data_IF_779991892770
#
_entry.id   IF_779991892770
#
_cell.length_a   1.000
_cell.length_b   1.000
_cell.length_c   1.000
_cell.angle_alpha   90.00
_cell.angle_beta   90.00
_cell.angle_gamma   90.00
#
_symmetry.space_group_name_H-M   'P 1'
#
loop_
_entity.id
_entity.type
_entity.pdbx_description
1 polymer ?
#
# COMPACT_ATOMS: atom_id res chain seq x y z
N UNK A 1 9.62 14.60 11.25
CA UNK A 1 9.05 15.76 10.18
C UNK A 1 7.27 14.85 10.41
N UNK A 2 6.85 14.62 11.67
CA UNK A 2 5.75 14.25 11.82
C UNK A 2 4.54 14.09 12.39
N UNK A 3 4.74 15.85 13.05
CA UNK A 3 3.39 16.12 14.15
C UNK A 3 2.21 16.71 13.10
N UNK A 4 2.33 17.33 12.05
CA UNK A 4 0.93 17.75 11.79
C UNK A 4 0.68 16.56 10.64
N UNK A 5 1.15 15.90 10.03
CA UNK A 5 0.46 14.45 9.37
C UNK A 5 -0.02 13.70 10.33
N UNK A 6 0.26 13.39 11.61
CA UNK A 6 -0.82 12.62 12.89
C UNK A 6 -1.73 13.48 12.97
N UNK A 7 -1.80 14.76 12.79
CA UNK A 7 -2.90 15.71 13.28
C UNK A 7 -3.92 15.66 12.43
N UNK A 8 -3.26 15.68 10.67
CA UNK A 8 -4.21 15.69 9.64
C UNK A 8 -5.10 14.18 9.69
N UNK A 9 -4.06 13.10 10.10
CA UNK A 9 -5.08 11.40 9.49
C UNK A 9 -5.67 11.65 11.00
N UNK A 10 -5.31 11.71 12.12
CA UNK A 10 -6.35 11.48 13.57
C UNK A 10 -7.70 12.42 13.06
N UNK A 11 -7.55 13.52 12.32
CA UNK A 11 -8.84 14.58 12.02
C UNK A 11 -9.77 13.96 11.14
N UNK A 12 -8.82 13.18 9.81
CA UNK A 12 -9.91 12.51 8.73
C UNK A 12 -10.19 11.20 9.48
N UNK A 13 -9.58 10.46 10.37
CA UNK A 13 -10.01 9.48 10.63
C UNK A 13 -11.44 9.94 11.71
N UNK A 14 -11.30 10.89 12.26
CA UNK A 14 -12.94 11.05 13.34
C UNK A 14 -14.04 11.45 12.35
N UNK A 15 -13.54 12.50 11.07
CA UNK A 15 -14.67 12.72 10.26
C UNK A 15 -15.14 11.59 9.81
N UNK A 16 -14.17 10.09 8.98
CA UNK A 16 -15.04 9.15 9.07
C UNK A 16 -15.77 8.33 9.98
N UNK A 17 -15.16 8.55 11.24
CA UNK A 17 -15.62 7.75 12.17
C UNK A 17 -17.27 8.44 12.32
N UNK A 18 -17.48 9.29 12.12
CA UNK A 18 -18.57 10.38 12.48
C UNK A 18 -19.69 9.91 11.44
N UNK A 19 -19.41 9.88 9.87
CA UNK A 19 -20.17 9.62 8.70
C UNK A 19 -20.55 8.28 9.12
N UNK A 20 -19.56 7.58 9.06
CA UNK A 20 -20.12 5.87 9.32
C UNK A 20 -21.21 6.13 10.63
N UNK A 21 -20.99 6.35 11.75
CA UNK A 21 -22.23 5.76 12.77
C UNK A 21 -23.26 6.65 12.04
N UNK A 22 -23.31 7.64 11.28
CA UNK A 22 -24.36 8.63 11.04
C UNK A 22 -25.28 7.57 9.55
N UNK A 23 -24.47 6.69 8.47
CA UNK A 23 -25.28 6.16 8.22
C UNK A 23 -25.70 4.44 8.11
N UNK A 24 -25.07 4.19 9.84
CA UNK A 24 -25.82 2.85 10.54
C UNK A 24 -27.17 3.19 11.21
N UNK A 25 -27.27 4.41 11.38
CA UNK A 25 -28.84 4.58 11.97
C UNK A 25 -30.06 4.43 10.84
N UNK A 26 -29.77 4.61 9.16
CA UNK A 26 -30.54 4.37 8.71
C UNK A 26 -30.72 3.01 8.31
N UNK A 27 -30.50 2.36 9.04
CA UNK A 27 -31.37 0.64 8.94
C UNK A 27 -30.97 -0.19 7.69
N UNK A 28 -29.98 0.10 7.08
CA UNK A 28 -29.62 -0.91 5.28
C UNK A 28 -28.69 -1.85 5.97
N UNK A 29 -29.29 -3.52 6.28
CA UNK A 29 -28.26 -4.71 6.71
C UNK A 29 -27.20 -4.58 5.46
N UNK A 30 -27.64 -4.10 4.60
CA UNK A 30 -26.43 -4.36 3.38
C UNK A 30 -25.97 -3.45 2.95
N UNK A 31 -25.94 -2.31 3.56
CA UNK A 31 -24.73 -0.81 3.55
C UNK A 31 -23.77 -1.30 4.53
N UNK A 32 -24.81 -1.62 6.06
CA UNK A 32 -23.54 -1.79 7.41
C UNK A 32 -22.73 -2.88 7.24
N UNK A 33 -22.93 -3.61 6.41
CA UNK A 33 -21.70 -5.11 5.75
C UNK A 33 -20.91 -4.19 4.74
N UNK A 34 -21.19 -3.83 4.22
CA UNK A 34 -20.78 -3.02 3.08
C UNK A 34 -19.48 -1.97 3.55
N UNK A 35 -19.93 -1.26 4.55
CA UNK A 35 -19.33 -0.27 4.93
C UNK A 35 -18.52 -0.40 6.36
N UNK A 36 -18.38 -1.74 6.99
CA UNK A 36 -17.76 -2.48 7.58
C UNK A 36 -16.99 -3.02 7.37
N UNK A 37 -16.70 -3.48 6.29
CA UNK A 37 -15.70 -4.14 4.86
C UNK A 37 -14.83 -2.88 4.29
N UNK A 38 -15.79 -1.86 4.03
CA UNK A 38 -14.77 -0.70 3.64
C UNK A 38 -14.13 -0.28 4.35
N UNK A 39 -14.38 0.25 5.87
CA UNK A 39 -13.78 0.59 6.54
C UNK A 39 -12.62 0.32 6.90
N UNK A 40 -12.86 -1.44 7.39
CA UNK A 40 -11.66 -2.24 7.34
C UNK A 40 -10.59 -2.12 6.49
N UNK A 41 -11.07 -2.21 5.04
CA UNK A 41 -10.29 -2.43 4.16
C UNK A 41 -9.48 -0.90 4.00
N UNK A 42 -10.70 0.03 4.24
CA UNK A 42 -9.46 1.50 4.27
C UNK A 42 -9.14 1.94 5.43
N UNK A 43 -8.88 1.31 6.25
CA UNK A 43 -8.06 1.11 7.56
C UNK A 43 -6.96 0.42 7.57
N UNK A 44 -6.62 -0.54 7.02
CA UNK A 44 -5.72 -1.35 6.75
C UNK A 44 -4.80 -0.45 5.74
N UNK A 45 -5.59 -0.27 5.02
CA UNK A 45 -5.01 0.08 3.48
C UNK A 45 -4.50 2.01 4.00
N UNK A 46 -4.92 2.37 4.87
CA UNK A 46 -4.44 3.57 5.54
C UNK A 46 -2.88 3.76 6.42
N UNK A 47 -2.97 2.49 7.49
CA UNK A 47 -1.99 1.67 8.40
C UNK A 47 -0.71 1.41 6.80
N UNK A 48 -0.48 1.35 6.21
CA UNK A 48 0.37 1.17 5.36
C UNK A 48 1.06 2.25 4.48
N UNK A 49 1.97 2.73 5.29
CA UNK A 49 2.37 3.96 4.62
C UNK A 49 3.73 3.55 3.41
N UNK A 50 2.98 3.05 2.85
CA UNK A 50 3.50 2.69 0.88
C UNK A 50 3.27 3.57 0.11
N UNK A 51 4.18 3.95 -0.06
CA UNK A 51 3.84 5.26 -2.03
C UNK A 51 4.26 4.38 -3.25
N UNK A 52 3.80 4.88 -4.14
CA UNK A 52 4.36 4.86 -5.61
C UNK A 52 5.42 5.65 -5.17
N UNK A 53 7.14 4.59 -5.81
CA UNK A 53 7.96 5.11 -6.32
C UNK A 53 8.58 4.71 -5.33
N UNK A 54 8.25 4.63 -4.32
CA UNK A 54 9.08 4.02 -3.10
C UNK A 54 10.00 2.56 -3.12
N UNK A 55 11.26 2.98 -2.53
CA UNK A 55 11.80 1.74 -2.34
C UNK A 55 11.63 0.58 -1.36
N UNK A 56 11.37 -0.66 -1.91
CA UNK A 56 11.50 -1.93 -0.44
C UNK A 56 12.29 -3.04 -0.83
N UNK A 57 12.08 -3.83 -0.14
CA UNK A 57 13.11 -4.99 -0.16
C UNK A 57 12.54 -6.27 -0.52
N UNK A 58 12.37 -7.26 -1.60
CA UNK A 58 11.67 -8.10 -2.13
C UNK A 58 13.31 -9.07 -2.11
N UNK A 59 13.33 -9.89 -1.43
CA UNK A 59 14.65 -11.16 -1.14
C UNK A 59 16.00 -10.62 -1.17
N UNK A 60 16.27 -9.19 0.05
CA UNK A 60 17.48 -8.62 0.01
C UNK A 60 17.46 -7.85 -0.76
N UNK A 61 17.04 -7.65 -2.03
CA UNK A 61 16.89 -6.76 -3.28
C UNK A 61 16.02 -5.82 -3.25
N UNK A 62 16.80 -4.52 -3.65
CA UNK A 62 15.80 -3.10 -4.06
C UNK A 62 14.79 -3.29 -4.82
N UNK A 63 13.82 -3.24 -5.05
CA UNK A 63 12.50 -2.74 -5.57
C UNK A 63 11.83 -1.62 -5.54
N UNK A 64 11.33 -0.87 -6.75
CA UNK A 64 10.73 0.09 -6.87
C UNK A 64 9.12 -0.44 -6.68
N UNK A 65 8.09 0.50 -5.70
CA UNK A 65 6.73 0.42 -5.84
C UNK A 65 6.32 1.23 -7.22
N UNK A 66 5.70 0.27 -8.12
CA UNK A 66 5.08 0.75 -9.73
C UNK A 66 3.69 0.85 -9.42
N UNK A 67 2.98 0.26 -8.30
CA UNK A 67 1.48 -0.08 -8.07
C UNK A 67 1.25 -0.43 -7.10
N UNK A 68 -0.35 0.46 -6.50
CA UNK A 68 -0.78 -0.17 -5.39
C UNK A 68 -2.64 0.03 -5.76
N UNK A 69 -2.64 -0.96 -5.70
CA UNK A 69 -4.74 -1.48 -5.80
C UNK A 69 -4.92 -2.52 -5.32
N UNK A 70 -6.21 -2.68 -6.12
CA UNK A 70 -6.84 -4.14 -6.41
C UNK A 70 -6.03 -4.83 -7.73
N UNK A 71 -6.35 -6.16 -7.52
CA UNK A 71 -6.01 -6.34 -9.10
C UNK A 71 -7.34 -7.74 -9.28
N UNK A 72 -7.25 -8.20 -11.00
CA UNK A 72 -8.69 -8.85 -10.77
C UNK A 72 -8.14 -10.81 -10.53
N UNK A 73 -6.78 -10.92 -10.64
CA UNK A 73 -6.58 -12.14 -10.02
C UNK A 73 -6.72 -12.51 -8.58
N UNK A 74 -6.91 -11.75 -7.68
CA UNK A 74 -6.79 -12.04 -6.48
C UNK A 74 -7.28 -11.18 -5.22
N UNK A 75 -7.93 -11.17 -4.03
CA UNK A 75 -8.67 -10.21 -3.64
C UNK A 75 -7.76 -9.82 -2.57
N UNK A 76 -8.56 -8.42 -2.31
CA UNK A 76 -7.59 -7.33 -1.50
C UNK A 76 -6.74 -6.12 -2.35
N UNK A 77 -5.61 -5.77 -1.38
CA UNK A 77 -4.49 -4.73 -2.10
C UNK A 77 -3.09 -5.69 -2.28
N UNK A 78 -3.01 -4.95 -3.52
CA UNK A 78 -1.23 -5.72 -4.13
C UNK A 78 -0.60 -4.47 -4.38
N UNK A 79 1.14 -4.79 -4.31
CA UNK A 79 1.89 -3.75 -4.53
C UNK A 79 2.39 -4.63 -5.98
N UNK A 80 2.21 -4.01 -6.64
CA UNK A 80 2.96 -3.82 -8.03
C UNK A 80 4.32 -3.37 -8.20
N UNK A 81 5.57 -4.47 -8.14
CA UNK A 81 7.17 -3.85 -7.76
C UNK A 81 7.68 -4.16 -8.90
N UNK A 82 8.81 -3.09 -9.40
CA UNK A 82 9.74 -3.22 -10.20
C UNK A 82 11.40 -4.20 -9.39
N UNK A 83 11.48 -5.31 -9.62
CA UNK A 83 12.61 -5.81 -9.36
C UNK A 83 14.13 -6.02 -10.27
N UNK A 84 15.13 -5.69 -9.96
CA UNK A 84 16.39 -5.50 -10.54
C UNK A 84 16.68 -6.81 -11.53
N UNK A 85 17.39 -6.87 -12.88
CA UNK A 85 18.10 -7.99 -13.16
C UNK A 85 16.93 -9.06 -13.79
N UNK A 86 16.09 -9.09 -14.02
CA UNK A 86 14.86 -10.11 -13.97
C UNK A 86 14.42 -11.09 -13.24
N UNK A 87 14.61 -10.73 -12.06
CA UNK A 87 13.88 -11.51 -11.01
C UNK A 87 12.60 -11.75 -10.55
N UNK A 88 12.28 -10.95 -11.89
CA UNK A 88 10.04 -10.77 -11.52
C UNK A 88 9.57 -12.23 -12.06
N UNK A 89 8.48 -11.76 -12.39
CA UNK A 89 7.73 -12.85 -13.26
C UNK A 89 6.83 -12.34 -14.49
N UNK A 90 6.97 -11.07 -14.73
CA UNK A 90 5.82 -10.37 -15.26
C UNK A 90 6.32 -8.93 -16.17
N UNK A 91 5.65 -7.96 -16.94
CA UNK A 91 6.10 -6.94 -17.29
C UNK A 91 5.25 -5.96 -16.67
N UNK A 92 4.34 -6.45 -16.06
CA UNK A 92 3.41 -5.39 -15.16
C UNK A 92 1.99 -5.35 -15.69
N UNK A 93 1.70 -6.73 -16.74
CA UNK A 93 0.06 -6.84 -17.48
C UNK A 93 0.12 -8.39 -16.88
N UNK A 94 -0.95 -8.59 -16.45
CA UNK A 94 -1.22 -10.59 -16.21
C UNK A 94 -2.82 -10.60 -16.75
N UNK A 95 -3.30 -11.63 -17.38
CA UNK A 95 -4.46 -12.17 -17.88
C UNK A 95 -4.66 -10.92 -18.71
N UNK A 96 -3.83 -9.59 -19.29
CA UNK A 96 -4.46 -9.22 -20.61
C UNK A 96 -4.69 -7.59 -19.82
N UNK A 97 -4.49 -7.67 -18.84
CA UNK A 97 -4.76 -6.70 -17.84
C UNK A 97 -3.47 -5.50 -17.42
N UNK A 98 -3.06 -4.61 -18.04
CA UNK A 98 -2.23 -3.54 -17.70
C UNK A 98 -1.92 -3.17 -16.31
N UNK A 99 -1.58 -3.28 -15.24
CA UNK A 99 -1.57 -2.79 -13.76
C UNK A 99 -0.44 -1.62 -13.80
N UNK A 100 0.94 -1.96 -14.25
CA UNK A 100 2.35 -1.30 -14.79
C UNK A 100 3.40 -1.75 -14.96
N UNK A 101 4.20 -0.41 -15.32
CA UNK A 101 4.85 -0.80 -16.77
C UNK A 101 6.48 -1.36 -15.93
N UNK A 102 7.05 -2.05 -16.67
CA UNK A 102 8.32 -2.50 -16.41
C UNK A 102 8.89 -3.23 -17.33
N UNK A 103 10.69 -3.63 -17.11
CA UNK A 103 11.27 -4.64 -18.54
C UNK A 103 10.48 -6.03 -18.58
N UNK A 104 10.59 -7.04 -19.43
CA UNK A 104 10.01 -8.36 -19.31
C UNK A 104 11.00 -9.06 -17.94
N UNK A 105 10.43 -10.11 -17.27
CA UNK A 105 10.38 -10.43 -15.96
C UNK A 105 10.72 -9.73 -14.64
N UNK A 106 10.37 -8.36 -14.65
CA UNK A 106 10.91 -7.59 -14.13
C UNK A 106 9.74 -7.22 -12.93
N UNK A 107 8.70 -7.59 -13.02
CA UNK A 107 7.33 -7.42 -12.32
C UNK A 107 7.02 -8.78 -11.47
N UNK A 108 6.56 -7.80 -10.40
CA UNK A 108 6.15 -8.37 -9.47
C UNK A 108 4.79 -7.72 -8.79
N UNK A 109 4.13 -9.20 -8.39
CA UNK A 109 2.30 -8.67 -7.32
C UNK A 109 2.71 -9.22 -6.25
N UNK A 110 2.53 -8.03 -4.83
CA UNK A 110 2.96 -8.50 -3.85
C UNK A 110 1.74 -8.40 -2.73
N UNK A 111 2.20 -8.86 -1.51
CA UNK A 111 0.92 -8.64 -0.43
C UNK A 111 1.51 -7.75 0.39
N UNK A 112 1.04 -6.76 1.18
CA UNK A 112 1.66 -6.72 2.80
C UNK A 112 2.34 -7.70 3.34
N UNK A 113 3.56 -7.59 3.82
CA UNK A 113 4.23 -8.05 4.54
C UNK A 113 5.24 -8.90 3.49
N UNK A 114 5.26 -9.36 1.88
CA UNK A 114 6.05 -9.84 1.25
C UNK A 114 7.42 -9.12 0.86
N UNK A 115 7.54 -7.99 1.14
CA UNK A 115 8.53 -7.01 1.41
C UNK A 115 8.70 -6.21 2.60
N UNK A 116 9.99 -5.65 2.82
CA UNK A 116 10.74 -5.07 3.64
C UNK A 116 10.49 -3.34 3.25
N UNK A 117 10.35 -2.81 4.42
CA UNK A 117 10.26 -1.34 4.24
C UNK A 117 11.96 -1.32 4.33
N UNK A 118 12.00 -0.24 3.34
CA UNK A 118 13.58 0.42 3.89
C UNK A 118 13.67 0.91 4.82
N UNK A 119 14.48 0.77 5.97
CA UNK A 119 15.15 1.15 7.39
C UNK A 119 15.39 2.64 6.56
N UNK A 120 14.85 3.43 7.80
CA UNK A 120 15.89 4.71 7.64
C UNK A 120 17.13 4.85 8.28
N UNK A 121 18.30 4.67 7.66
CA UNK A 121 19.47 4.64 8.38
C UNK A 121 19.97 5.86 9.00
N UNK A 122 19.89 5.04 10.24
CA UNK A 122 20.37 5.58 11.21
C UNK A 122 21.73 6.67 10.87
N UNK A 123 21.91 7.65 10.42
CA UNK A 123 22.61 8.71 10.07
C UNK A 123 23.49 8.62 11.44
N UNK A 124 24.71 7.83 11.55
CA UNK A 124 25.75 8.54 12.57
C UNK A 124 25.99 9.30 12.52
N UNK A 125 25.92 10.58 13.10
CA UNK A 125 26.63 11.85 13.05
C UNK A 125 27.85 11.69 13.09
N UNK A 126 28.89 11.37 12.00
CA UNK A 126 30.23 11.67 12.25
C UNK A 126 30.23 13.49 12.58
N UNK A 127 30.43 13.72 13.67
CA UNK A 127 30.60 14.64 13.89
C UNK A 127 32.05 14.66 14.90
N UNK A 128 33.47 15.50 14.24
CA UNK A 128 34.58 15.73 14.82
C UNK A 128 36.01 15.42 13.78
N UNK A 129 36.28 16.14 12.72
CA UNK A 129 38.00 16.73 13.35
C UNK A 129 37.77 18.55 12.71
#
# INVERSE_FOLDING_TARGET
MNLMTNIIRGFLDSQQQSLTSQLIMRGDNNFFTHFSAFKVITQQQLQNDVHLNQIVFVNNQEALVKFIGTVHFGAGLFYGVEVPFGSGCTNGTEGGVAYFSCPENSGMFLKFGDFQMQKEDEKEDEDEL
#
